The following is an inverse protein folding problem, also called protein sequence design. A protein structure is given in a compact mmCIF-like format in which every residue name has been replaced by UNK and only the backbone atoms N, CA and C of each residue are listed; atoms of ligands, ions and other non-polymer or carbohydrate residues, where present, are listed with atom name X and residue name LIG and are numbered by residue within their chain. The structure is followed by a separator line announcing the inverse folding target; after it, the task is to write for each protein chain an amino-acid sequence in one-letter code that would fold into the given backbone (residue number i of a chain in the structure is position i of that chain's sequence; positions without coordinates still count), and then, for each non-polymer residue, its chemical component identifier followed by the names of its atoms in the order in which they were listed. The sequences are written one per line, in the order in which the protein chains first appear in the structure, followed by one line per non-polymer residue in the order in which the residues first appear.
data_IF_842098151325
#
_entry.id   IF_842098151325
#
_cell.length_a   1.000
_cell.length_b   1.000
_cell.length_c   1.000
_cell.angle_alpha   90.00
_cell.angle_beta   90.00
_cell.angle_gamma   90.00
#
_symmetry.space_group_name_H-M   'P 1'
#
loop_
_entity.id
_entity.type
_entity.pdbx_description
1 polymer ?
#
# COMPACT_ATOMS: atom_id res chain seq x y z
N UNK A 1 6.42 -4.20 8.84
CA UNK A 1 7.41 -3.93 7.96
C UNK A 1 6.50 -2.85 7.16
N UNK A 2 5.92 -3.56 5.73
CA UNK A 2 5.32 -2.95 4.56
C UNK A 2 4.66 -1.80 4.67
N UNK A 3 3.55 -2.14 6.00
CA UNK A 3 2.71 -1.42 6.60
C UNK A 3 2.88 0.01 7.42
N UNK A 4 4.25 -0.04 7.54
CA UNK A 4 4.78 1.19 8.76
C UNK A 4 5.22 2.12 7.54
N UNK A 5 6.16 1.66 6.70
CA UNK A 5 6.64 1.99 5.54
C UNK A 5 5.91 2.62 4.45
N UNK A 6 4.81 2.92 4.44
CA UNK A 6 3.53 3.09 3.45
C UNK A 6 2.76 4.22 4.33
N UNK A 7 2.93 3.67 5.58
CA UNK A 7 2.18 4.95 6.71
C UNK A 7 3.23 6.14 6.56
N UNK A 8 4.57 5.52 6.50
CA UNK A 8 5.23 7.29 6.84
C UNK A 8 5.86 7.60 5.62
N UNK A 9 5.63 7.12 4.50
CA UNK A 9 5.52 7.75 2.75
C UNK A 9 4.64 8.50 2.93
N UNK A 10 3.28 8.17 3.32
CA UNK A 10 2.19 8.99 3.05
C UNK A 10 2.08 10.24 3.97
N UNK A 11 2.35 10.01 5.26
CA UNK A 11 3.15 11.69 5.65
C UNK A 11 3.95 12.32 5.41
N UNK A 12 5.07 11.74 5.03
CA UNK A 12 6.03 12.56 4.03
C UNK A 12 5.58 12.89 2.89
N UNK A 13 4.70 12.71 2.20
CA UNK A 13 4.43 13.54 1.30
C UNK A 13 2.73 14.56 1.70
N UNK A 14 2.73 14.26 2.92
CA UNK A 14 1.57 15.38 3.33
C UNK A 14 -0.19 14.55 3.45
N UNK A 15 -0.30 13.55 3.21
CA UNK A 15 -0.86 12.69 3.10
C UNK A 15 -1.73 12.24 4.79
N UNK A 16 -2.89 11.83 5.09
CA UNK A 16 -3.37 11.55 6.02
C UNK A 16 -3.34 9.70 5.75
N UNK A 17 -2.77 8.89 6.48
CA UNK A 17 -2.92 7.35 6.17
C UNK A 17 -4.04 6.74 6.98
N UNK A 18 -5.07 6.64 5.92
CA UNK A 18 -6.64 5.45 6.82
C UNK A 18 -6.33 4.17 6.47
N UNK A 19 -5.50 3.76 7.28
CA UNK A 19 -6.33 1.83 7.75
C UNK A 19 -7.64 1.62 7.61
N UNK A 20 -7.95 0.67 5.88
CA UNK A 20 -9.18 0.36 6.47
C UNK A 20 -9.22 -1.45 6.14
N UNK A 21 -10.12 -2.27 6.52
CA UNK A 21 -9.74 -3.43 6.28
C UNK A 21 -10.63 -3.34 4.56
N UNK A 22 -9.81 -4.07 3.98
CA UNK A 22 -10.42 -4.31 2.54
C UNK A 22 -11.64 -5.32 2.63
N UNK A 23 -12.99 -4.80 1.33
CA UNK A 23 -13.72 -5.55 0.99
C UNK A 23 -13.21 -6.87 -0.24
N UNK A 24 -13.33 -8.03 0.21
CA UNK A 24 -12.79 -9.20 -1.05
C UNK A 24 -11.40 -9.65 -1.18
N UNK A 25 -11.98 -10.36 -2.31
CA UNK A 25 -10.25 -10.93 -3.04
C UNK A 25 -9.52 -10.47 -3.92
N UNK A 26 -8.31 -9.45 -3.34
CA UNK A 26 -7.45 -8.76 -3.64
C UNK A 26 -5.95 -9.76 -3.94
N UNK A 27 -5.56 -9.92 -5.15
CA UNK A 27 -4.31 -10.71 -5.00
C UNK A 27 -3.04 -10.63 -4.17
N UNK A 28 -3.31 -9.39 -3.00
CA UNK A 28 -2.50 -9.30 -1.70
C UNK A 28 -3.18 -10.21 -1.08
N UNK A 29 -4.13 -11.06 -0.95
CA UNK A 29 -4.75 -11.92 -0.16
C UNK A 29 -3.84 -13.03 0.07
N UNK A 30 -3.30 -13.28 -1.66
CA UNK A 30 -2.59 -14.80 -2.00
C UNK A 30 -1.55 -14.68 -1.74
N UNK A 31 -0.74 -13.27 -1.98
CA UNK A 31 0.65 -12.94 -1.37
C UNK A 31 0.65 -13.13 0.26
N UNK A 32 0.00 -12.73 0.95
CA UNK A 32 -0.03 -12.96 2.58
C UNK A 32 -0.18 -14.15 2.82
N UNK A 33 -1.33 -15.05 1.94
CA UNK A 33 -1.61 -16.46 2.11
C UNK A 33 -0.43 -17.45 2.04
N UNK A 34 0.78 -16.41 1.19
CA UNK A 34 2.09 -17.21 0.67
C UNK A 34 3.17 -16.87 1.49
N UNK A 35 2.70 -16.29 2.90
CA UNK A 35 3.85 -15.76 3.45
C UNK A 35 4.62 -14.17 2.84
N UNK A 36 4.24 -13.69 1.83
CA UNK A 36 4.82 -12.54 1.35
C UNK A 36 3.72 -11.68 1.91
N UNK A 37 4.57 -10.22 3.24
CA UNK A 37 4.06 -9.34 3.65
C UNK A 37 3.54 -7.95 2.40
N UNK A 38 1.86 -8.08 2.48
CA UNK A 38 1.51 -7.20 1.12
C UNK A 38 0.80 -6.51 1.90
N UNK A 39 0.89 -5.19 1.32
CA UNK A 39 -0.47 -3.98 1.59
C UNK A 39 -1.02 -3.51 0.32
N UNK A 40 -2.26 -3.69 0.18
CA UNK A 40 -2.71 -2.75 -1.01
C UNK A 40 -2.92 -1.29 -0.74
N UNK A 41 -2.75 -0.81 -2.04
CA UNK A 41 -2.75 1.62 -1.50
C UNK A 41 -3.60 1.05 -2.76
N UNK A 42 -4.78 1.99 -2.25
CA UNK A 42 -5.58 2.79 -2.60
C UNK A 42 -5.26 3.58 -4.01
N UNK A 43 -5.85 3.44 -5.66
CA UNK A 43 -5.41 4.14 -6.50
C UNK A 43 -6.32 5.29 -6.57
N UNK A 44 -7.72 5.46 -5.92
CA UNK A 44 -8.11 6.59 -5.69
C UNK A 44 -9.89 6.30 -6.18
N UNK A 45 -9.78 5.07 -6.53
CA UNK A 45 -11.47 5.00 -7.29
C UNK A 45 -12.74 5.04 -6.32
N UNK A 46 -13.65 5.60 -7.30
CA UNK A 46 -15.12 5.86 -6.76
C UNK A 46 -15.81 5.59 -7.40
N UNK A 47 -17.18 5.10 -7.08
CA UNK A 47 -18.85 4.34 -7.59
C UNK A 47 -17.39 3.34 -7.97
N UNK A 48 -17.09 2.21 -6.95
CA UNK A 48 -16.38 0.97 -8.01
C UNK A 48 -17.59 0.36 -8.13
N UNK A 49 -17.51 -0.88 -9.00
CA UNK A 49 -18.37 -1.28 -9.77
C UNK A 49 -19.78 -0.71 -10.31
N UNK A 50 -20.01 0.47 -10.59
CA UNK A 50 -21.12 0.96 -11.27
C UNK A 50 -20.93 1.80 -12.55
N UNK A 51 -22.03 2.11 -13.34
CA UNK A 51 -21.57 2.54 -14.50
C UNK A 51 -21.23 4.36 -14.09
N UNK A 52 -21.33 4.62 -13.09
CA UNK A 52 -20.71 5.85 -12.34
C UNK A 52 -19.52 5.75 -12.04
N UNK A 53 -18.70 4.55 -12.16
CA UNK A 53 -17.36 4.44 -11.41
C UNK A 53 -16.23 5.59 -12.66
N UNK A 54 -15.57 6.30 -11.52
CA UNK A 54 -14.23 7.46 -11.70
C UNK A 54 -13.32 6.98 -10.98
N UNK A 55 -11.87 7.72 -11.67
CA UNK A 55 -10.79 8.02 -10.85
C UNK A 55 -10.23 9.59 -10.53
N UNK A 56 -10.30 10.20 -9.91
CA UNK A 56 -9.77 11.26 -9.86
C UNK A 56 -7.94 11.49 -10.01
N UNK A 57 -7.79 11.98 -10.94
CA UNK A 57 -6.06 12.04 -11.48
C UNK A 57 -5.05 12.35 -10.52
N UNK A 58 -5.20 12.99 -9.58
CA UNK A 58 -4.87 13.60 -8.06
C UNK A 58 -4.22 12.66 -7.81
N UNK A 59 -5.81 12.07 -7.04
CA UNK A 59 -5.36 10.45 -6.76
C UNK A 59 -4.48 9.44 -7.04
N UNK A 60 -4.90 9.49 -8.11
CA UNK A 60 -4.31 8.26 -8.95
C UNK A 60 -2.50 8.53 -9.18
N UNK A 61 -2.24 9.67 -9.11
CA UNK A 61 -0.65 10.22 -9.24
C UNK A 61 -0.19 9.93 -7.75
N UNK A 62 -0.96 10.80 -6.95
CA UNK A 62 -0.91 10.65 -5.47
C UNK A 62 -0.57 9.18 -5.05
N UNK A 63 -1.44 8.54 -5.56
CA UNK A 63 -0.82 6.70 -5.15
C UNK A 63 0.05 6.28 -5.75
N UNK A 64 0.39 6.90 -7.05
CA UNK A 64 1.85 6.46 -7.71
C UNK A 64 2.75 7.05 -6.92
N UNK A 65 3.00 8.30 -6.09
CA UNK A 65 3.96 8.92 -5.35
C UNK A 65 4.46 8.16 -3.89
N UNK A 66 3.15 7.94 -3.48
CA UNK A 66 3.38 6.94 -2.28
C UNK A 66 3.88 6.13 -2.86
N UNK A 67 3.73 5.14 -3.61
CA UNK A 67 4.56 3.73 -4.10
C UNK A 67 5.61 3.72 -4.82
N UNK A 68 6.11 4.65 -5.27
CA UNK A 68 7.40 5.13 -5.53
C UNK A 68 8.41 5.45 -4.17
N UNK A 69 7.78 6.45 -2.94
CA UNK A 69 8.36 6.60 -1.94
C UNK A 69 8.66 5.73 -0.91
N UNK A 70 7.76 4.70 -1.18
CA UNK A 70 7.65 3.47 -0.56
C UNK A 70 8.65 3.12 -0.69
N UNK A 71 8.97 2.07 -2.03
CA UNK A 71 10.12 1.82 -2.43
C UNK A 71 11.37 2.31 -2.41
N UNK A 72 11.50 3.57 -2.61
CA UNK A 72 12.72 4.41 -2.34
C UNK A 72 13.26 4.40 -0.93
N UNK A 73 12.35 4.45 0.18
CA UNK A 73 12.96 4.65 1.53
C UNK A 73 13.10 3.16 2.05
N UNK A 74 12.04 2.12 1.06
CA UNK A 74 12.76 0.64 1.64
C UNK A 74 14.11 0.01 1.03
N UNK A 75 14.43 0.39 -0.07
CA UNK A 75 15.93 0.18 -0.98
C UNK A 75 16.73 1.25 0.18
N UNK A 76 16.61 1.92 0.27
CA UNK A 76 17.66 2.60 1.16
C UNK A 76 18.03 2.81 2.95
N UNK A 77 16.90 1.72 3.08
CA UNK A 77 17.38 1.35 3.91
C UNK A 77 17.91 -0.05 4.45
N UNK A 78 18.71 -0.64 5.49
CA UNK A 78 19.50 -2.07 4.79
C UNK A 78 18.57 -2.90 5.76
N UNK A 79 17.82 -3.95 5.42
CA UNK A 79 16.61 -5.06 5.89
C UNK A 79 16.58 -5.78 7.58
N UNK A 80 15.94 -5.24 7.84
CA UNK A 80 16.29 -5.45 9.70
C UNK A 80 16.50 -7.10 9.45
N UNK A 81 17.32 -7.44 10.40
CA UNK A 81 17.08 -9.05 10.72
C UNK A 81 15.68 -9.38 10.72
N UNK A 82 15.08 -8.77 11.98
CA UNK A 82 13.84 -8.89 12.28
C UNK A 82 12.70 -9.28 11.29
N UNK A 83 12.83 -9.00 9.83
CA UNK A 83 12.16 -9.25 8.95
C UNK A 83 11.68 -10.32 8.76
N UNK A 84 12.75 -11.54 8.92
CA UNK A 84 12.90 -12.96 8.57
C UNK A 84 12.56 -13.83 9.68
N UNK A 85 12.24 -13.68 11.08
CA UNK A 85 11.70 -14.39 12.03
C UNK A 85 10.64 -14.34 12.97
N UNK A 86 9.53 -13.92 11.84
CA UNK A 86 7.92 -13.94 12.06
C UNK A 86 7.58 -14.56 10.85
N UNK A 87 7.81 -15.56 9.99
CA UNK A 87 7.71 -16.29 8.99
C UNK A 87 6.87 -18.17 9.43
N UNK A 88 5.99 -17.88 10.66
CA UNK A 88 4.78 -18.55 11.04
C UNK A 88 4.23 -18.57 10.91
#
# INVERSE_FOLDING_TARGET
PIIQAVIQANRELGYEPVLREGGGGTDGNHYNAAGIQTVTISSGQQAVHTVKEYLPIDDFVGCGEVALKTVMSMAASPSQPQDMANGL
#
